data_IF_614582921929
#
_entry.id   IF_614582921929
#
_cell.length_a   1.000
_cell.length_b   1.000
_cell.length_c   1.000
_cell.angle_alpha   90.00
_cell.angle_beta   90.00
_cell.angle_gamma   90.00
#
_symmetry.space_group_name_H-M   'P 1'
#
loop_
_entity.id
_entity.type
_entity.pdbx_description
1 polymer ?
#
# COMPACT_ATOMS: atom_id res chain seq x y z
N UNK A 1 -35.13 -10.52 -47.54
CA UNK A 1 -34.61 -9.91 -46.67
C UNK A 1 -33.86 -9.88 -45.04
N UNK A 2 -33.02 -10.60 -45.16
CA UNK A 2 -32.78 -11.00 -43.89
C UNK A 2 -31.66 -9.59 -43.28
N UNK A 3 -32.60 -8.53 -42.23
CA UNK A 3 -31.61 -7.85 -41.81
C UNK A 3 -30.58 -8.39 -40.89
N UNK A 4 -29.03 -8.53 -40.83
CA UNK A 4 -28.10 -8.87 -39.84
C UNK A 4 -28.62 -7.94 -38.81
N UNK A 5 -28.46 -8.40 -37.51
CA UNK A 5 -28.95 -7.66 -36.32
C UNK A 5 -27.38 -7.71 -36.54
N UNK A 6 -26.88 -5.86 -36.39
CA UNK A 6 -25.28 -6.32 -35.66
C UNK A 6 -25.81 -5.84 -34.19
N UNK A 7 -24.47 -6.77 -33.89
CA UNK A 7 -24.23 -6.64 -32.52
C UNK A 7 -23.49 -5.61 -31.91
N UNK A 8 -24.38 -4.57 -31.32
CA UNK A 8 -23.51 -3.59 -31.03
C UNK A 8 -22.03 -3.65 -29.52
N UNK A 9 -21.22 -3.83 -30.37
CA UNK A 9 -19.67 -3.86 -29.65
C UNK A 9 -19.92 -2.81 -28.48
N UNK A 10 -19.73 -3.32 -27.21
CA UNK A 10 -19.45 -2.18 -26.00
C UNK A 10 -17.93 -1.49 -26.49
N UNK A 11 -18.05 0.28 -25.95
CA UNK A 11 -16.99 0.52 -26.58
C UNK A 11 -15.80 0.61 -25.84
N UNK A 12 -16.23 0.08 -24.23
CA UNK A 12 -15.06 -0.53 -23.12
C UNK A 12 -15.84 -1.97 -22.70
N UNK A 13 -14.74 -2.97 -22.84
CA UNK A 13 -15.35 -4.04 -22.23
C UNK A 13 -14.24 -4.81 -20.58
N UNK A 14 -14.70 -4.56 -19.51
CA UNK A 14 -13.78 -4.55 -18.25
C UNK A 14 -13.67 -5.75 -17.59
N UNK A 15 -12.96 -6.43 -17.47
CA UNK A 15 -12.82 -7.75 -16.77
C UNK A 15 -12.56 -7.27 -15.86
N UNK A 16 -13.29 -7.51 -14.64
CA UNK A 16 -13.12 -7.20 -12.82
C UNK A 16 -12.75 -8.69 -12.73
N UNK A 17 -10.92 -8.94 -11.82
CA UNK A 17 -10.31 -9.77 -11.29
C UNK A 17 -9.95 -9.59 -9.73
N UNK A 18 -10.47 -10.18 -8.74
CA UNK A 18 -10.18 -10.34 -7.49
C UNK A 18 -8.42 -10.38 -7.59
N UNK A 19 -7.52 -8.84 -6.84
CA UNK A 19 -6.35 -9.20 -7.10
C UNK A 19 -5.61 -9.96 -6.02
N UNK A 20 -6.71 -9.67 -5.05
CA UNK A 20 -6.39 -10.81 -3.20
C UNK A 20 -7.59 -11.68 -3.55
N UNK A 21 -6.68 -12.65 -1.95
CA UNK A 21 -7.96 -13.86 -2.10
C UNK A 21 -8.56 -13.23 -0.37
N UNK A 22 -9.93 -13.63 -0.55
CA UNK A 22 -11.25 -13.63 1.14
C UNK A 22 -12.08 -14.06 1.02
N UNK A 23 -13.18 -13.62 1.94
CA UNK A 23 -14.82 -14.10 1.77
C UNK A 23 -15.05 -12.31 1.30
N UNK A 24 -15.87 -12.96 0.30
CA UNK A 24 -17.04 -11.65 -0.21
C UNK A 24 -17.94 -11.99 0.87
N UNK A 25 -18.18 -10.80 1.26
CA UNK A 25 -19.16 -9.86 2.61
C UNK A 25 -20.37 -9.03 2.08
N UNK A 26 -19.98 -8.94 1.07
CA UNK A 26 -21.15 -7.86 -0.02
C UNK A 26 -21.11 -8.08 -1.31
N UNK A 27 -22.37 -8.23 -2.17
CA UNK A 27 -22.04 -7.80 -3.73
C UNK A 27 -23.32 -7.22 -3.97
N UNK A 28 -22.85 -5.51 -4.37
CA UNK A 28 -23.65 -4.67 -4.77
C UNK A 28 -24.80 -5.22 -5.84
N UNK A 29 -26.16 -4.80 -5.23
CA UNK A 29 -27.57 -5.18 -5.74
C UNK A 29 -27.26 -5.07 -7.08
N UNK A 30 -26.88 -4.08 -7.47
CA UNK A 30 -27.09 -3.67 -9.44
C UNK A 30 -25.91 -4.38 -10.14
N UNK A 31 -24.81 -4.96 -9.10
CA UNK A 31 -23.83 -5.68 -9.88
C UNK A 31 -24.43 -7.20 -10.64
N UNK A 32 -25.59 -7.46 -11.31
CA UNK A 32 -26.23 -8.47 -11.83
C UNK A 32 -26.24 -7.98 -13.49
N UNK A 33 -26.81 -9.16 -14.14
CA UNK A 33 -26.96 -8.74 -15.51
C UNK A 33 -27.77 -7.87 -16.03
N UNK A 34 -27.45 -6.63 -16.79
CA UNK A 34 -28.24 -5.75 -17.27
C UNK A 34 -28.23 -4.61 -16.00
N UNK A 35 -27.91 -5.18 -15.19
CA UNK A 35 -27.51 -4.02 -13.76
C UNK A 35 -26.58 -2.22 -14.21
N UNK A 36 -27.14 -1.35 -13.38
CA UNK A 36 -26.16 -0.34 -13.86
C UNK A 36 -25.36 0.41 -12.58
N UNK A 37 -24.50 0.51 -12.84
CA UNK A 37 -23.85 1.11 -11.69
C UNK A 37 -22.91 3.23 -12.45
N UNK A 38 -22.09 3.34 -11.28
CA UNK A 38 -21.90 4.76 -11.72
C UNK A 38 -20.29 4.48 -11.33
N UNK A 39 -19.68 5.83 -11.49
CA UNK A 39 -18.19 5.64 -11.13
C UNK A 39 -17.87 5.64 -9.80
N UNK A 40 -17.17 4.80 -8.84
CA UNK A 40 -16.93 4.98 -7.67
C UNK A 40 -17.55 3.73 -6.72
N UNK A 41 -19.27 3.24 -7.31
CA UNK A 41 -19.42 2.95 -6.71
C UNK A 41 -18.30 0.97 -6.73
N UNK A 42 -18.63 0.60 -5.11
CA UNK A 42 -18.47 -0.62 -4.35
C UNK A 42 -19.41 -1.63 -5.25
N UNK A 43 -18.68 -2.37 -5.57
CA UNK A 43 -19.79 -3.77 -6.90
C UNK A 43 -19.43 -5.19 -6.25
N UNK A 44 -17.80 -5.11 -4.94
CA UNK A 44 -17.96 -6.34 -4.66
C UNK A 44 -17.01 -5.83 -3.04
N UNK A 45 -17.13 -6.18 -2.07
CA UNK A 45 -16.51 -6.14 -0.82
C UNK A 45 -16.54 -7.80 -0.46
N UNK A 46 -14.97 -7.42 0.23
CA UNK A 46 -14.02 -8.76 0.71
C UNK A 46 -14.29 -8.24 1.98
N UNK A 47 -14.05 -9.69 2.86
CA UNK A 47 -14.18 -9.56 4.45
C UNK A 47 -12.56 -8.66 4.67
N UNK A 48 -12.47 -7.45 5.24
CA UNK A 48 -11.60 -6.39 5.42
C UNK A 48 -10.59 -7.03 6.72
N UNK A 49 -11.27 -7.61 7.62
CA UNK A 49 -10.55 -7.56 9.29
C UNK A 49 -9.18 -7.74 9.17
N UNK A 50 -8.81 -8.73 8.57
CA UNK A 50 -7.04 -9.64 8.73
C UNK A 50 -6.42 -8.40 8.10
N UNK A 51 -6.58 -7.91 6.82
CA UNK A 51 -6.10 -6.24 6.36
C UNK A 51 -6.04 -5.43 6.89
N UNK A 52 -7.46 -4.64 7.84
CA UNK A 52 -6.86 -3.96 8.44
C UNK A 52 -5.84 -3.96 9.71
N UNK A 53 -5.93 -5.41 10.58
CA UNK A 53 -5.04 -6.02 11.16
C UNK A 53 -3.61 -5.86 10.55
N UNK A 54 -3.40 -6.22 9.65
CA UNK A 54 -2.04 -5.90 9.12
C UNK A 54 -1.69 -4.59 9.21
N UNK A 55 -2.27 -3.50 8.46
CA UNK A 55 -2.13 -2.62 8.23
C UNK A 55 -1.98 -1.77 9.77
N UNK A 56 -2.50 -1.71 10.59
CA UNK A 56 -1.93 -1.90 12.24
C UNK A 56 -0.53 -2.17 12.44
N UNK A 57 -0.64 -3.56 12.57
CA UNK A 57 0.62 -3.98 12.79
C UNK A 57 1.73 -3.44 11.65
N UNK A 58 1.88 -3.04 10.41
CA UNK A 58 2.84 -2.36 10.05
C UNK A 58 3.21 -0.80 10.37
N UNK A 59 1.73 -0.30 10.77
CA UNK A 59 2.36 1.02 11.62
C UNK A 59 2.84 1.24 12.70
N UNK A 60 3.39 0.42 13.24
CA UNK A 60 3.59 -0.08 14.42
C UNK A 60 4.90 -0.42 14.42
N UNK A 61 5.50 -1.26 13.12
CA UNK A 61 6.86 -1.35 12.79
C UNK A 61 7.49 -0.33 12.01
N UNK A 62 6.91 0.53 11.51
CA UNK A 62 7.02 1.57 11.43
C UNK A 62 7.81 2.84 12.30
N UNK A 63 6.91 2.62 12.99
CA UNK A 63 7.08 3.74 14.76
C UNK A 63 8.21 3.50 15.36
N UNK A 64 8.40 1.96 15.38
CA UNK A 64 9.59 1.40 16.21
C UNK A 64 10.99 1.52 15.26
N UNK A 65 10.78 1.52 13.69
CA UNK A 65 11.68 2.11 13.35
C UNK A 65 12.29 3.26 13.23
N UNK A 66 11.46 3.95 13.36
CA UNK A 66 11.57 5.33 13.49
C UNK A 66 12.27 5.74 14.85
N UNK A 67 11.44 5.56 15.86
CA UNK A 67 12.82 5.35 16.78
C UNK A 67 13.87 5.10 17.34
N UNK A 68 13.90 3.71 16.63
CA UNK A 68 15.63 3.24 16.53
C UNK A 68 16.50 4.31 15.51
N UNK A 69 16.15 5.42 14.45
CA UNK A 69 16.34 6.16 13.62
C UNK A 69 16.76 7.14 14.42
N UNK A 70 15.73 8.10 15.54
CA UNK A 70 16.41 8.75 16.03
C UNK A 70 16.86 8.62 16.92
N UNK A 71 17.23 7.32 17.61
CA UNK A 71 17.99 6.76 18.62
C UNK A 71 19.46 6.74 18.17
N UNK A 72 19.92 6.25 16.80
CA UNK A 72 20.86 5.99 16.32
C UNK A 72 21.65 7.31 16.05
N UNK A 73 20.52 8.10 15.31
CA UNK A 73 21.04 9.72 14.66
C UNK A 73 21.60 10.43 16.23
N UNK A 74 20.85 10.76 17.21
CA UNK A 74 21.42 11.40 18.52
C UNK A 74 22.60 10.84 18.83
N UNK A 75 22.91 9.29 18.80
CA UNK A 75 24.25 8.60 19.10
C UNK A 75 25.87 9.23 18.28
N UNK A 76 25.14 9.43 16.88
CA UNK A 76 26.31 9.59 15.92
C UNK A 76 26.35 11.24 15.71
N UNK A 77 25.18 12.08 16.10
CA UNK A 77 25.70 13.27 16.83
C UNK A 77 26.24 13.81 17.36
N UNK A 78 26.07 12.82 18.41
CA UNK A 78 26.94 13.25 19.33
C UNK A 78 28.41 12.72 19.68
N UNK A 79 28.52 11.15 18.61
CA UNK A 79 30.08 10.84 18.82
C UNK A 79 31.08 11.44 17.18
N UNK A 80 30.06 12.61 16.62
CA UNK A 80 30.78 13.70 15.70
C UNK A 80 31.56 14.66 16.42
N UNK A 81 30.21 15.22 17.64
CA UNK A 81 30.37 16.22 18.83
C UNK A 81 31.87 16.15 19.46
N UNK A 82 31.78 14.52 19.89
CA UNK A 82 33.29 14.44 20.83
C UNK A 82 34.69 14.22 20.01
N UNK A 83 34.55 13.84 18.38
CA UNK A 83 35.50 14.00 17.83
C UNK A 83 35.80 15.36 17.14
N UNK A 84 35.24 16.08 17.10
CA UNK A 84 35.60 17.28 16.64
C UNK A 84 36.04 18.44 18.29
N UNK A 85 35.45 17.83 19.15
CA UNK A 85 36.48 18.49 20.57
C UNK A 85 37.86 17.81 20.45
N UNK A 86 37.96 16.41 20.15
CA UNK A 86 38.88 15.96 20.41
C UNK A 86 40.16 16.13 19.29
N UNK A 87 39.68 17.23 18.46
CA UNK A 87 40.68 17.59 17.26
C UNK A 87 40.72 16.34 16.34
N UNK A 88 40.18 15.09 16.51
CA UNK A 88 40.42 14.04 15.50
C UNK A 88 39.69 14.29 14.41
N UNK A 89 40.09 14.85 13.31
CA UNK A 89 40.00 15.29 11.72
C UNK A 89 39.87 13.77 11.05
N UNK A 90 40.58 13.24 11.06
CA UNK A 90 40.87 11.53 10.84
C UNK A 90 39.59 10.21 10.85
N UNK A 91 38.68 10.69 11.77
CA UNK A 91 37.85 9.38 12.31
C UNK A 91 37.29 8.55 11.29
N UNK A 92 37.47 7.69 11.10
CA UNK A 92 36.77 6.44 10.44
C UNK A 92 34.73 6.72 10.96
N UNK A 93 34.35 6.15 9.20
CA UNK A 93 32.49 6.69 9.15
C UNK A 93 32.43 5.73 10.37
N UNK A 94 32.68 4.63 10.46
CA UNK A 94 32.20 4.05 11.82
C UNK A 94 32.60 4.19 13.12
N UNK A 95 33.66 5.25 13.33
CA UNK A 95 33.26 6.14 14.67
C UNK A 95 32.57 7.65 14.47
N UNK A 96 32.44 7.70 13.17
CA UNK A 96 31.21 9.01 13.21
C UNK A 96 29.79 8.34 13.07
N UNK A 97 29.58 7.07 13.34
CA UNK A 97 28.44 6.41 13.19
C UNK A 97 27.36 6.26 12.03
N UNK A 98 28.32 6.66 10.64
CA UNK A 98 27.23 6.56 9.56
C UNK A 98 26.74 5.38 9.15
N UNK A 99 27.68 4.13 9.25
CA UNK A 99 26.71 2.69 8.67
C UNK A 99 25.49 2.46 9.63
N UNK A 100 25.42 2.69 10.76
CA UNK A 100 24.41 2.46 11.17
C UNK A 100 23.37 3.38 11.36
N UNK A 101 23.63 4.79 11.19
CA UNK A 101 22.37 5.98 10.72
C UNK A 101 21.97 5.33 9.17
N UNK A 102 22.75 4.63 8.31
CA UNK A 102 22.72 4.24 6.84
C UNK A 102 21.71 3.32 7.07
N UNK A 103 22.06 1.94 8.26
CA UNK A 103 21.37 1.10 8.36
C UNK A 103 19.63 1.14 8.82
N UNK A 104 19.54 1.89 9.92
CA UNK A 104 18.43 2.61 10.04
C UNK A 104 17.77 3.37 9.82
N UNK A 105 17.70 3.94 8.76
CA UNK A 105 17.47 4.46 7.59
C UNK A 105 16.68 3.58 6.36
N UNK A 106 17.54 2.31 6.05
CA UNK A 106 16.86 1.37 5.36
C UNK A 106 16.11 0.64 5.72
N UNK A 107 16.12 -0.09 7.36
CA UNK A 107 15.19 -0.48 7.90
C UNK A 107 13.55 0.08 8.01
N UNK A 108 14.23 1.77 8.38
CA UNK A 108 12.64 2.79 8.35
C UNK A 108 11.77 2.51 6.83
N UNK A 109 12.73 2.88 5.73
CA UNK A 109 12.11 2.80 4.50
C UNK A 109 11.50 1.56 4.09
N UNK A 110 11.92 0.19 4.52
CA UNK A 110 11.72 -1.32 4.50
C UNK A 110 10.10 -1.33 5.29
N UNK A 111 10.07 -0.59 6.35
CA UNK A 111 8.97 -1.08 7.06
C UNK A 111 7.81 -0.24 6.48
N UNK A 112 8.00 1.09 5.88
CA UNK A 112 7.02 2.33 5.03
C UNK A 112 6.88 1.42 3.94
N UNK A 113 7.59 0.83 3.21
CA UNK A 113 7.60 -0.10 1.95
C UNK A 113 6.51 -1.15 2.13
N UNK A 114 6.55 -1.93 3.41
CA UNK A 114 5.68 -2.90 3.77
C UNK A 114 3.99 -2.25 4.02
N UNK A 115 3.93 -1.47 4.84
CA UNK A 115 2.80 -0.63 5.08
C UNK A 115 2.00 -0.41 3.82
N UNK A 116 2.95 0.48 2.71
CA UNK A 116 2.45 0.54 1.85
C UNK A 116 1.64 -0.27 1.10
N UNK A 117 2.08 -1.32 0.56
CA UNK A 117 1.98 -2.62 0.61
C UNK A 117 0.91 -3.46 1.45
N UNK A 118 0.30 -3.43 2.77
CA UNK A 118 -0.69 -3.33 3.50
C UNK A 118 -2.10 -2.62 3.74
N UNK A 119 -1.87 -1.33 3.19
CA UNK A 119 -2.92 -0.18 2.70
C UNK A 119 -3.17 -0.26 1.51
N UNK A 120 -2.19 -0.71 0.35
CA UNK A 120 -2.88 -1.42 -0.98
C UNK A 120 -3.29 -2.62 -1.11
N UNK A 121 -3.08 -3.45 -0.06
CA UNK A 121 -4.27 -4.94 0.32
C UNK A 121 -5.32 -4.34 0.45
N UNK A 122 -5.70 -3.90 1.73
CA UNK A 122 -6.72 -3.30 2.07
C UNK A 122 -7.65 -2.30 1.38
N UNK A 123 -6.86 -1.45 0.83
CA UNK A 123 -7.60 -1.13 -0.62
C UNK A 123 -8.60 -2.20 -1.58
N UNK A 124 -7.52 -2.97 -2.11
CA UNK A 124 -8.10 -4.05 -2.93
C UNK A 124 -9.19 -4.89 -2.27
N UNK A 125 -9.26 -4.71 -0.66
CA UNK A 125 -10.70 -5.34 -0.42
C UNK A 125 -12.17 -5.43 -0.79
N UNK A 126 -12.22 -3.78 -1.50
CA UNK A 126 -13.12 -3.04 -2.12
C UNK A 126 -12.86 -3.16 -4.03
N UNK A 127 -13.57 -3.76 -4.29
CA UNK A 127 -13.73 -3.55 -6.00
C UNK A 127 -14.43 -2.59 -6.65
N UNK A 128 -13.98 -1.53 -6.71
CA UNK A 128 -14.57 -0.26 -7.18
C UNK A 128 -14.40 -0.10 -8.91
N UNK A 129 -15.98 0.02 -9.21
CA UNK A 129 -16.32 0.63 -10.73
C UNK A 129 -15.53 1.45 -10.52
N UNK A 130 -14.60 1.38 -12.12
CA UNK A 130 -13.56 2.59 -12.47
C UNK A 130 -14.10 3.84 -13.29
N UNK A 131 -15.65 3.34 -14.27
CA UNK A 131 -16.28 4.48 -14.71
C UNK A 131 -17.52 3.59 -14.77
N UNK A 132 -18.89 4.68 -14.99
CA UNK A 132 -20.19 4.28 -15.26
C UNK A 132 -20.94 3.26 -16.32
N UNK A 133 -21.53 1.95 -16.07
CA UNK A 133 -21.62 1.22 -16.92
C UNK A 133 -22.71 0.07 -16.94
N UNK A 134 -23.10 -0.25 -17.25
CA UNK A 134 -24.01 -1.61 -17.52
C UNK A 134 -23.27 -3.36 -17.57
N UNK A 135 -24.17 -4.09 -16.72
CA UNK A 135 -23.47 -4.88 -16.46
C UNK A 135 -23.37 -6.11 -17.48
N UNK A 136 -22.31 -6.68 -18.48
CA UNK A 136 -22.73 -7.88 -19.47
C UNK A 136 -22.78 -8.70 -19.19
N UNK A 137 -23.85 -9.42 -19.42
CA UNK A 137 -24.00 -10.92 -19.89
C UNK A 137 -22.85 -11.90 -19.68
#
# INVERSE_FOLDING_TARGET
>A
MTQALQQAKPKDALQLKAQIEGMIVDINPNFVSGGQFNQGDILISIDDRDYRLAVVQRQAKVALAENQLIKIQAQADSAQLELAELGRKHASDLAKGLPQLTHAKAELASAEALLAQAELNLSRTKVVAPFAGIVAK
#
